data_IF_956697344905
#
_entry.id   IF_956697344905
#
_cell.length_a   1.000
_cell.length_b   1.000
_cell.length_c   1.000
_cell.angle_alpha   90.00
_cell.angle_beta   90.00
_cell.angle_gamma   90.00
#
_symmetry.space_group_name_H-M   'P 1'
#
loop_
_entity.id
_entity.type
_entity.pdbx_description
1 polymer ?
#
# COMPACT_ATOMS: atom_id res chain seq x y z
N UNK A 1 19.12 3.33 11.55
CA UNK A 1 18.01 2.31 11.20
C UNK A 1 17.99 1.44 10.12
N UNK A 2 17.79 0.45 10.24
CA UNK A 2 17.67 -0.43 9.09
C UNK A 2 16.13 -0.30 8.33
N UNK A 3 16.18 -0.81 6.98
CA UNK A 3 14.58 -1.10 6.86
C UNK A 3 13.79 -1.96 7.77
N UNK A 4 14.80 -3.36 8.21
CA UNK A 4 14.25 -4.40 9.32
C UNK A 4 13.16 -3.51 10.32
N UNK A 5 14.54 -2.88 11.06
CA UNK A 5 13.70 -1.59 12.17
C UNK A 5 12.43 -0.76 11.80
N UNK A 6 12.42 -0.07 10.78
CA UNK A 6 11.93 0.31 10.58
C UNK A 6 10.33 -0.46 9.70
N UNK A 7 10.32 -2.05 9.85
CA UNK A 7 9.48 -2.76 9.32
C UNK A 7 9.04 -2.43 7.60
N UNK A 8 10.10 -2.26 6.80
CA UNK A 8 10.11 -1.83 5.97
C UNK A 8 10.83 -2.44 4.95
N UNK A 9 10.10 -3.22 3.80
CA UNK A 9 10.26 -4.40 2.85
C UNK A 9 9.99 -4.05 1.90
N UNK A 10 11.01 -3.82 0.50
CA UNK A 10 10.66 -3.41 -0.98
C UNK A 10 9.71 -4.76 -1.45
N UNK A 11 8.73 -4.29 -2.55
CA UNK A 11 8.31 -5.31 -3.49
C UNK A 11 8.67 -5.28 -4.39
N UNK A 12 10.13 -5.99 -4.57
CA UNK A 12 11.20 -6.43 -5.41
C UNK A 12 10.40 -7.80 -6.81
N UNK A 13 9.93 -8.48 -6.00
CA UNK A 13 9.48 -9.90 -6.22
C UNK A 13 8.62 -9.99 -7.31
N UNK A 14 8.53 -10.68 -8.82
CA UNK A 14 7.94 -10.44 -9.79
C UNK A 14 6.49 -10.89 -9.48
N UNK A 15 6.31 -11.88 -8.84
CA UNK A 15 5.82 -13.15 -8.80
C UNK A 15 4.22 -12.51 -7.35
N UNK A 16 5.47 -12.10 -6.38
CA UNK A 16 4.19 -11.14 -5.43
C UNK A 16 3.36 -9.66 -6.54
N UNK A 17 4.38 -9.32 -7.10
CA UNK A 17 3.55 -7.91 -7.84
C UNK A 17 2.19 -8.57 -8.70
N UNK A 18 2.61 -9.72 -9.47
CA UNK A 18 1.46 -9.98 -10.65
C UNK A 18 0.63 -10.82 -9.61
N UNK A 19 0.66 -11.31 -8.50
CA UNK A 19 -0.48 -11.73 -7.67
C UNK A 19 -1.40 -10.55 -7.06
N UNK A 20 -0.62 -9.39 -6.69
CA UNK A 20 -1.43 -8.34 -6.19
C UNK A 20 -2.37 -8.18 -7.61
N UNK A 21 -1.93 -8.04 -8.72
CA UNK A 21 -2.03 -7.46 -9.73
C UNK A 21 -3.58 -7.78 -10.26
N UNK A 22 -3.09 -9.29 -10.00
CA UNK A 22 -4.88 -10.93 -10.10
C UNK A 22 -5.36 -10.57 -9.31
N UNK A 23 -5.24 -9.83 -7.74
CA UNK A 23 -6.27 -9.92 -7.29
C UNK A 23 -7.17 -8.45 -7.45
N UNK A 24 -6.72 -7.23 -8.24
CA UNK A 24 -7.25 -6.10 -8.42
C UNK A 24 -8.68 -6.66 -9.12
N UNK A 25 -9.90 -6.60 -8.48
CA UNK A 25 -11.14 -7.56 -9.34
C UNK A 25 -12.05 -5.74 -9.55
N UNK A 26 -11.86 -4.49 -8.73
CA UNK A 26 -13.05 -3.39 -8.84
C UNK A 26 -12.56 -2.44 -10.07
N UNK A 27 -11.38 -2.80 -11.44
CA UNK A 27 -11.25 -1.83 -11.93
C UNK A 27 -11.49 -0.49 -11.61
N UNK A 28 -10.43 0.22 -10.49
CA UNK A 28 -10.10 1.20 -9.81
C UNK A 28 -9.70 2.15 -10.90
N UNK A 29 -10.13 3.98 -10.67
CA UNK A 29 -9.55 4.34 -11.44
C UNK A 29 -8.59 5.34 -10.69
N UNK A 30 -8.55 4.89 -8.95
CA UNK A 30 -7.79 5.56 -7.84
C UNK A 30 -7.13 4.77 -7.12
N UNK A 31 -6.58 4.23 -6.81
CA UNK A 31 -6.10 3.14 -5.67
C UNK A 31 -5.26 3.76 -4.75
N UNK A 32 -5.10 3.29 -3.84
CA UNK A 32 -5.04 3.54 -1.96
C UNK A 32 -3.55 3.01 -2.13
N UNK A 33 -2.08 3.51 -2.14
CA UNK A 33 -0.89 2.66 -1.73
C UNK A 33 -0.49 3.59 -0.23
N UNK A 34 -0.79 3.11 0.54
CA UNK A 34 -0.08 4.05 2.01
C UNK A 34 1.04 3.39 2.45
N UNK A 35 2.12 2.80 1.98
CA UNK A 35 3.22 2.67 2.78
C UNK A 35 4.17 2.17 0.91
N UNK A 36 4.34 3.37 0.46
CA UNK A 36 4.81 2.70 -1.37
C UNK A 36 6.29 2.02 -0.95
N UNK A 37 6.76 2.34 -0.37
CA UNK A 37 8.74 1.91 -0.28
C UNK A 37 9.22 2.68 -1.45
N UNK A 38 10.02 2.22 -2.55
CA UNK A 38 10.68 2.71 -3.58
C UNK A 38 9.48 2.98 -4.72
N UNK A 39 8.06 2.38 -4.34
CA UNK A 39 7.11 2.57 -5.45
C UNK A 39 6.81 1.42 -6.25
N UNK A 40 7.63 0.22 -6.06
CA UNK A 40 7.64 -1.40 -6.90
C UNK A 40 6.23 -1.80 -7.69
N UNK A 41 5.00 -1.43 -6.46
CA UNK A 41 3.81 -2.01 -6.66
C UNK A 41 3.40 -1.07 -7.92
N UNK A 42 2.92 0.60 -7.28
CA UNK A 42 2.69 1.61 -7.93
C UNK A 42 3.59 1.11 -9.46
N UNK A 43 4.49 0.87 -9.90
CA UNK A 43 5.10 1.19 -11.35
C UNK A 43 4.83 -0.52 -12.17
N UNK A 44 5.05 -1.39 -11.33
CA UNK A 44 4.19 -2.71 -11.90
C UNK A 44 2.69 -2.54 -12.38
N UNK A 45 1.89 -1.96 -11.51
CA UNK A 45 0.10 -2.28 -11.77
C UNK A 45 0.11 -0.77 -12.99
N UNK A 46 1.02 0.72 -12.75
CA UNK A 46 0.68 1.33 -13.68
C UNK A 46 1.00 0.98 -15.31
N UNK A 47 2.12 0.27 -15.38
CA UNK A 47 2.29 -0.21 -16.87
C UNK A 47 1.50 -1.40 -17.45
N UNK A 48 0.47 -2.20 -16.33
CA UNK A 48 -0.36 -2.89 -16.66
C UNK A 48 -2.02 -2.21 -16.97
N UNK A 49 -2.17 -1.41 -15.78
CA UNK A 49 -3.11 -0.83 -16.01
C UNK A 49 -3.41 1.19 -16.59
N UNK A 50 -4.20 1.18 -17.94
CA UNK A 50 -4.05 2.46 -18.33
C UNK A 50 -4.87 3.22 -17.89
N UNK A 51 -4.55 4.70 -17.28
CA UNK A 51 -5.60 5.68 -16.53
C UNK A 51 -5.42 5.32 -15.28
N UNK A 52 -4.92 4.40 -14.67
CA UNK A 52 -5.27 4.65 -13.25
C UNK A 52 -4.27 5.63 -12.59
N UNK A 53 -4.82 6.02 -11.52
CA UNK A 53 -4.07 6.93 -10.42
C UNK A 53 -3.74 6.36 -8.90
N UNK A 54 -2.33 6.89 -8.30
CA UNK A 54 -2.13 6.28 -7.07
C UNK A 54 -2.83 7.11 -5.88
N UNK A 55 -2.95 7.30 -4.94
CA UNK A 55 -2.75 8.15 -3.82
C UNK A 55 -1.84 7.38 -2.82
N UNK A 56 -0.53 8.46 -2.73
CA UNK A 56 0.69 7.34 -2.12
C UNK A 56 0.81 8.12 -1.06
N UNK A 57 1.54 7.37 -0.03
CA UNK A 57 2.04 7.80 1.16
C UNK A 57 3.13 6.92 1.81
N UNK A 58 4.29 7.79 2.07
CA UNK A 58 5.39 7.11 2.58
C UNK A 58 5.95 7.52 3.94
N UNK A 59 6.55 6.83 4.80
CA UNK A 59 6.55 7.57 6.41
C UNK A 59 8.28 8.00 6.19
N UNK A 60 9.29 7.54 5.25
CA UNK A 60 10.66 7.59 4.92
C UNK A 60 11.30 8.37 3.68
N UNK A 61 11.32 9.58 4.40
CA UNK A 61 11.46 10.54 3.32
C UNK A 61 12.72 10.08 2.36
N UNK A 62 13.44 9.29 2.96
CA UNK A 62 15.40 8.83 2.57
C UNK A 62 15.05 8.06 1.32
N UNK A 63 14.28 7.23 1.56
CA UNK A 63 13.70 6.18 0.44
C UNK A 63 13.71 6.98 -0.63
N UNK A 64 14.77 6.07 -2.02
CA UNK A 64 15.31 6.59 -3.47
C UNK A 64 13.99 6.12 -4.22
N UNK A 65 12.80 6.86 -4.89
CA UNK A 65 11.69 6.38 -5.50
C UNK A 65 12.44 6.18 -6.99
N UNK A 66 11.82 5.16 -7.66
CA UNK A 66 11.76 4.60 -9.00
C UNK A 66 11.41 5.70 -9.96
N UNK A 67 12.17 5.86 -10.99
CA UNK A 67 12.04 7.01 -12.28
C UNK A 67 10.68 7.53 -12.68
N UNK A 68 9.47 6.03 -11.91
CA UNK A 68 8.14 6.65 -12.63
C UNK A 68 7.14 7.51 -11.90
N UNK A 69 8.44 7.32 -10.13
CA UNK A 69 7.24 7.58 -9.73
C UNK A 69 7.64 9.73 -8.64
N UNK A 70 6.70 10.56 -9.16
CA UNK A 70 6.71 11.57 -9.03
C UNK A 70 7.03 12.22 -7.70
N UNK A 71 7.94 12.09 -7.05
CA UNK A 71 8.14 12.73 -5.40
C UNK A 71 7.29 13.30 -4.82
N UNK A 72 6.21 14.39 -5.90
CA UNK A 72 5.58 15.62 -5.47
C UNK A 72 4.31 15.68 -5.32
N UNK A 73 3.58 13.74 -5.78
CA UNK A 73 2.53 13.39 -5.63
C UNK A 73 2.26 12.57 -4.46
N UNK A 74 4.03 12.24 -3.52
CA UNK A 74 3.53 11.37 -2.46
C UNK A 74 3.52 12.50 -1.12
N UNK A 75 2.79 11.69 -0.34
CA UNK A 75 2.55 12.13 0.70
C UNK A 75 3.34 11.88 1.75
N UNK A 76 4.78 12.32 2.35
CA UNK A 76 5.29 11.90 3.39
C UNK A 76 4.79 12.28 4.60
N UNK A 77 4.70 11.04 5.53
CA UNK A 77 4.52 11.24 6.91
C UNK A 77 3.83 9.97 7.34
N UNK A 78 3.83 9.83 8.76
CA UNK A 78 3.19 8.62 9.48
C UNK A 78 1.82 8.30 8.85
N UNK A 79 1.18 7.25 8.16
CA UNK A 79 -0.26 6.97 7.49
C UNK A 79 -1.09 6.79 8.58
N UNK A 80 -0.52 6.34 9.90
CA UNK A 80 -1.16 6.27 11.04
C UNK A 80 -1.97 7.55 11.93
N UNK A 81 -1.00 8.55 11.41
CA UNK A 81 -1.65 9.21 11.72
C UNK A 81 -2.32 10.79 11.00
N UNK A 82 -2.42 10.33 9.86
CA UNK A 82 -2.87 11.42 8.56
C UNK A 82 -4.75 11.08 8.75
N UNK A 83 -5.23 12.21 8.88
CA UNK A 83 -6.77 12.26 8.57
C UNK A 83 -7.15 12.23 6.73
N UNK A 84 -7.47 11.02 6.41
CA UNK A 84 -8.21 10.65 5.50
C UNK A 84 -9.51 10.69 5.03
N UNK A 85 -10.44 11.70 4.56
CA UNK A 85 -11.18 11.40 4.38
C UNK A 85 -12.20 10.91 3.01
N UNK A 86 -11.33 10.64 2.04
CA UNK A 86 -11.55 9.83 1.14
C UNK A 86 -11.75 8.58 1.60
N UNK A 87 -12.41 7.74 0.63
CA UNK A 87 -12.54 5.97 0.64
C UNK A 87 -12.08 5.77 -0.61
N UNK A 88 -12.11 4.80 -1.25
CA UNK A 88 -11.28 3.99 -1.93
C UNK A 88 -12.33 2.14 -2.47
N UNK A 89 -12.04 2.49 -3.39
CA UNK A 89 -12.24 0.73 -4.30
C UNK A 89 -11.67 -0.30 -4.21
N UNK A 90 -9.95 0.66 -4.26
CA UNK A 90 -9.23 -0.38 -4.20
C UNK A 90 -8.08 0.07 -3.21
N UNK A 91 -7.46 -0.93 -2.17
CA UNK A 91 -6.09 -0.45 -1.59
C UNK A 91 -5.09 -1.74 -1.68
N UNK A 92 -4.12 -1.16 -2.11
CA UNK A 92 -2.99 -2.15 -2.23
C UNK A 92 -1.94 -2.02 -1.19
N UNK A 93 -0.95 -2.84 -0.69
CA UNK A 93 0.46 -2.51 -0.48
C UNK A 93 0.96 -3.70 0.50
N UNK A 94 2.46 -3.44 0.89
CA UNK A 94 2.76 -4.10 1.75
C UNK A 94 3.49 -3.45 2.95
N UNK A 95 2.36 -3.78 3.95
CA UNK A 95 2.23 -2.92 5.21
C UNK A 95 3.66 -3.09 5.85
N UNK A 96 4.06 -2.17 6.77
CA UNK A 96 5.14 -2.44 7.72
C UNK A 96 4.15 -3.26 8.43
N UNK A 97 5.54 -4.75 9.08
CA UNK A 97 5.34 -5.47 10.25
C UNK A 97 6.06 -5.14 11.35
N UNK A 98 5.75 -4.23 11.87
CA UNK A 98 6.57 -3.74 13.28
C UNK A 98 5.68 -3.74 14.34
N UNK A 99 6.24 -4.80 15.23
CA UNK A 99 5.76 -4.96 17.08
C UNK A 99 5.89 -3.47 17.47
N UNK A 100 4.86 -3.29 18.42
CA UNK A 100 4.76 -2.66 19.54
C UNK A 100 4.43 -2.88 20.89
N UNK A 101 4.36 -1.70 21.66
CA UNK A 101 3.91 -2.22 23.08
C UNK A 101 2.59 -2.63 23.27
N UNK A 102 1.75 -1.80 22.38
CA UNK A 102 0.46 -2.44 22.52
C UNK A 102 -0.12 -3.57 21.49
N UNK A 103 1.16 -3.91 20.60
CA UNK A 103 0.25 -5.66 19.70
C UNK A 103 1.04 -4.86 18.74
N UNK A 104 0.63 -5.00 17.45
CA UNK A 104 1.85 -5.25 16.02
C UNK A 104 0.59 -3.89 15.06
N UNK A 105 1.80 -3.08 15.00
CA UNK A 105 1.27 -2.03 13.90
C UNK A 105 1.03 -2.21 12.53
N UNK A 106 1.19 -3.82 12.25
CA UNK A 106 0.43 -4.14 11.07
C UNK A 106 -1.43 -4.24 11.23
N UNK A 107 -1.40 -4.69 12.38
CA UNK A 107 -3.25 -4.84 12.63
C UNK A 107 -3.53 -3.36 12.37
N UNK A 108 -3.27 -2.90 13.48
CA UNK A 108 -3.29 -1.10 13.48
C UNK A 108 -3.65 -1.13 12.13
N UNK A 109 -2.33 -0.83 11.12
CA UNK A 109 -2.32 -0.44 9.67
C UNK A 109 -3.75 -1.02 8.94
N UNK A 110 -4.08 -2.46 9.26
CA UNK A 110 -5.34 -2.70 8.52
C UNK A 110 -6.79 -2.40 8.80
N UNK A 111 -6.81 -2.00 10.03
CA UNK A 111 -7.79 -1.89 10.66
C UNK A 111 -8.37 -0.14 10.13
N UNK A 112 -7.50 0.57 10.17
CA UNK A 112 -7.71 1.54 9.78
C UNK A 112 -7.67 1.58 8.42
N UNK A 113 -7.21 1.43 7.53
CA UNK A 113 -7.19 0.95 6.03
C UNK A 113 -8.90 0.11 5.67
N UNK A 114 -9.07 -0.51 6.39
CA UNK A 114 -10.08 -1.17 6.26
C UNK A 114 -11.78 -0.17 6.35
N UNK A 115 -11.41 0.66 7.09
CA UNK A 115 -12.29 1.96 7.09
C UNK A 115 -12.25 2.73 6.05
N UNK A 116 -11.59 3.13 5.39
CA UNK A 116 -11.28 3.97 4.04
C UNK A 116 -11.60 2.92 2.76
N UNK A 117 -12.53 1.73 2.88
CA UNK A 117 -12.86 1.15 1.91
C UNK A 117 -14.31 1.47 1.96
N UNK A 118 -15.08 1.53 0.50
CA UNK A 118 -16.28 1.49 0.18
C UNK A 118 -16.59 0.48 0.29
N UNK A 119 -17.90 0.38 0.39
CA UNK A 119 -18.77 -1.26 0.29
C UNK A 119 -18.53 -1.58 -0.86
N UNK A 120 -18.17 -2.79 -0.98
CA UNK A 120 -17.57 -3.76 -1.84
C UNK A 120 -16.36 -3.66 -2.50
N UNK A 121 -15.43 -2.60 -2.00
CA UNK A 121 -13.95 -2.40 -1.73
C UNK A 121 -13.25 -3.19 -1.43
N UNK A 122 -12.24 -2.87 -2.27
CA UNK A 122 -10.92 -4.49 -1.89
C UNK A 122 -9.77 -3.78 -1.24
N UNK A 123 -9.10 -4.61 -0.34
CA UNK A 123 -7.74 -4.53 0.46
C UNK A 123 -6.75 -5.34 -0.14
N UNK A 124 -6.28 -5.82 -1.03
CA UNK A 124 -4.58 -6.42 -1.23
C UNK A 124 -3.50 -6.16 -0.60
N UNK A 125 -3.18 -6.96 0.22
CA UNK A 125 -1.76 -6.55 1.05
C UNK A 125 -1.25 -7.62 0.76
N UNK A 126 0.56 -7.59 1.01
CA UNK A 126 1.26 -8.92 1.02
C UNK A 126 1.98 -8.65 2.24
N UNK A 127 1.81 -9.77 3.04
CA UNK A 127 1.47 -10.29 3.94
C UNK A 127 2.92 -10.96 4.41
N UNK A 128 3.61 -11.13 5.79
CA UNK A 128 4.56 -12.22 5.74
C UNK A 128 4.29 -13.62 5.23
N UNK A 129 4.71 -14.40 3.99
CA UNK A 129 4.67 -15.30 3.78
C UNK A 129 3.37 -15.96 2.81
N UNK A 130 2.78 -14.87 2.40
CA UNK A 130 1.15 -14.66 1.67
C UNK A 130 0.82 -13.45 1.18
N UNK A 131 -0.45 -13.44 1.34
CA UNK A 131 -0.98 -12.51 0.93
C UNK A 131 -2.91 -12.27 1.29
N UNK A 132 -3.02 -11.27 1.65
CA UNK A 132 -4.39 -10.94 2.64
C UNK A 132 -5.17 -10.41 1.81
N UNK A 133 -6.78 -10.74 0.81
CA UNK A 133 -7.58 -9.94 0.19
C UNK A 133 -8.20 -9.99 1.45
N UNK A 134 -9.02 -8.95 1.41
CA UNK A 134 -10.44 -8.35 2.24
C UNK A 134 -11.38 -7.71 1.56
N UNK A 135 -12.40 -8.41 1.21
CA UNK A 135 -13.51 -7.24 0.62
C UNK A 135 -14.83 -7.08 1.49
N UNK A 136 -14.59 -5.31 1.64
CA UNK A 136 -15.77 -5.01 2.19
C UNK A 136 -17.34 -5.19 1.83
N UNK A 137 -18.15 -5.30 2.92
CA UNK A 137 -19.43 -6.04 2.38
C UNK A 137 -20.29 -4.52 2.43
#
# INVERSE_FOLDING_TARGET
MTQHDMGQYFTTNVELKEKVFEYILNNPSIILEPSIGQGDLIEYVTDKMLNVKFDMYEIDKKIKLLKKIQKSKVIYGDFMRCEISKKYKTIIGNPPYVRTKRGNLYIDFIEKIYNLLYDDGELIFIVPSDFLKLTSA
#
